data_IF_288805155519
#
_entry.id   IF_288805155519
#
_cell.length_a   1.000
_cell.length_b   1.000
_cell.length_c   1.000
_cell.angle_alpha   90.00
_cell.angle_beta   90.00
_cell.angle_gamma   90.00
#
_symmetry.space_group_name_H-M   'P 1'
#
loop_
_entity.id
_entity.type
_entity.pdbx_description
1 polymer ?
#
# COMPACT_ATOMS: atom_id res chain seq x y z
N UNK A 1 10.99 -0.22 -20.49
CA UNK A 1 9.80 0.28 -19.68
C UNK A 1 8.93 1.12 -19.79
N UNK A 2 7.19 0.52 -19.80
CA UNK A 2 6.55 1.30 -20.52
C UNK A 2 6.03 2.32 -19.71
N UNK A 3 5.61 3.45 -20.54
CA UNK A 3 5.03 4.80 -19.90
C UNK A 3 4.02 4.77 -19.69
N UNK A 4 2.88 3.77 -19.78
CA UNK A 4 2.04 3.49 -19.27
C UNK A 4 1.42 3.09 -17.92
N UNK A 5 2.57 1.78 -17.77
CA UNK A 5 2.95 1.38 -16.69
C UNK A 5 3.15 2.42 -15.15
N UNK A 6 4.36 3.97 -15.36
CA UNK A 6 4.60 4.79 -15.10
C UNK A 6 3.05 5.55 -14.47
N UNK A 7 2.60 6.15 -15.70
CA UNK A 7 1.30 6.38 -15.39
C UNK A 7 -0.23 6.14 -14.45
N UNK A 8 0.25 4.57 -14.63
CA UNK A 8 -0.65 3.64 -13.79
C UNK A 8 -0.03 3.75 -12.48
N UNK A 9 0.90 3.71 -11.92
CA UNK A 9 1.23 3.79 -10.68
C UNK A 9 1.75 4.99 -9.99
N UNK A 10 1.50 6.58 -10.98
CA UNK A 10 1.86 7.45 -10.85
C UNK A 10 0.18 7.59 -9.88
N UNK A 11 -1.10 7.31 -10.63
CA UNK A 11 -2.57 7.46 -10.37
C UNK A 11 -2.72 6.70 -9.23
N UNK A 12 -2.57 5.57 -8.91
CA UNK A 12 -2.01 4.46 -7.76
C UNK A 12 -1.80 5.73 -6.49
N UNK A 13 -0.72 5.94 -6.97
CA UNK A 13 -0.07 6.99 -5.38
C UNK A 13 -0.83 8.22 -5.09
N UNK A 14 -1.40 9.14 -6.10
CA UNK A 14 -2.32 9.92 -5.70
C UNK A 14 -3.37 9.46 -5.25
N UNK A 15 -3.94 8.37 -5.66
CA UNK A 15 -5.35 7.63 -4.85
C UNK A 15 -5.11 7.54 -2.82
N UNK A 16 -3.50 6.80 -3.12
CA UNK A 16 -3.40 6.74 -1.48
C UNK A 16 -3.51 7.89 -0.72
N UNK A 17 -3.01 9.24 -1.38
CA UNK A 17 -2.25 10.31 -0.78
C UNK A 17 -4.38 11.42 -0.39
N UNK A 18 -4.89 10.50 -1.22
CA UNK A 18 -6.34 11.44 -1.29
C UNK A 18 -7.05 10.58 0.06
N UNK A 19 -6.78 9.34 0.18
CA UNK A 19 -7.03 8.27 1.54
C UNK A 19 -6.79 8.99 2.48
N UNK A 20 -5.42 9.64 2.60
CA UNK A 20 -5.17 10.41 4.15
C UNK A 20 -5.79 11.24 4.76
N UNK A 21 -6.64 12.52 3.67
CA UNK A 21 -7.52 13.32 3.89
C UNK A 21 -8.31 12.82 4.19
N UNK A 22 -9.28 11.92 3.83
CA UNK A 22 -10.25 11.53 4.53
C UNK A 22 -10.56 10.32 5.69
N UNK A 23 -9.48 10.47 6.70
CA UNK A 23 -9.81 9.84 8.31
C UNK A 23 -8.72 8.54 7.96
N UNK A 24 -8.96 7.73 7.22
CA UNK A 24 -8.00 6.33 7.48
C UNK A 24 -6.38 6.51 7.34
N UNK A 25 -6.15 7.13 8.34
CA UNK A 25 -4.90 7.55 8.40
C UNK A 25 -4.07 6.44 9.07
N UNK A 26 -5.05 5.75 9.82
CA UNK A 26 -4.19 4.56 10.63
C UNK A 26 -4.20 3.25 9.50
N UNK A 27 -5.05 3.06 8.65
CA UNK A 27 -4.90 1.80 7.79
C UNK A 27 -3.73 1.91 6.88
N UNK A 28 -3.44 3.78 6.24
CA UNK A 28 -2.68 3.85 5.21
C UNK A 28 -1.27 3.61 6.35
N UNK A 29 -1.00 4.09 7.43
CA UNK A 29 0.33 3.90 8.27
C UNK A 29 0.74 2.37 8.22
N UNK A 30 -0.58 1.13 8.64
CA UNK A 30 -0.04 -0.46 8.60
C UNK A 30 0.73 -0.40 7.71
N UNK A 31 0.04 -0.04 6.18
CA UNK A 31 0.32 -0.12 4.43
C UNK A 31 1.64 0.04 4.26
N UNK A 32 2.10 0.71 5.11
CA UNK A 32 3.40 2.24 4.59
C UNK A 32 4.37 1.29 5.46
N UNK A 33 4.25 1.18 6.39
CA UNK A 33 4.97 0.20 7.31
C UNK A 33 5.59 -0.97 7.10
N UNK A 34 4.58 -2.00 6.11
CA UNK A 34 4.31 -3.36 5.91
C UNK A 34 5.25 -3.30 5.02
N UNK A 35 4.83 -2.03 3.59
CA UNK A 35 6.08 -2.07 2.51
C UNK A 35 7.33 -1.95 2.47
N UNK A 36 7.77 -0.95 3.79
CA UNK A 36 9.13 -0.73 4.24
C UNK A 36 9.38 -1.90 4.82
N UNK A 37 8.46 -2.51 5.63
CA UNK A 37 9.35 -4.15 6.45
C UNK A 37 9.62 -5.00 4.94
N UNK A 38 8.65 -4.94 3.84
CA UNK A 38 9.41 -6.30 2.44
C UNK A 38 10.45 -5.02 1.65
N UNK A 39 10.93 -3.66 1.56
CA UNK A 39 11.84 -3.13 0.87
C UNK A 39 13.06 -3.09 2.15
N UNK A 40 12.75 -3.90 3.55
CA UNK A 40 14.07 -4.20 4.13
C UNK A 40 14.37 -5.60 4.17
N UNK A 41 13.58 -6.68 3.70
CA UNK A 41 13.85 -7.87 3.76
C UNK A 41 14.27 -7.70 2.08
N UNK A 42 13.86 -7.22 0.79
CA UNK A 42 14.47 -7.63 -0.43
C UNK A 42 15.89 -6.71 -0.49
N UNK A 43 16.20 -5.73 0.21
CA UNK A 43 17.36 -5.44 0.78
C UNK A 43 18.36 -5.95 1.23
N UNK A 44 18.01 -6.60 2.01
CA UNK A 44 18.85 -8.13 2.84
C UNK A 44 18.99 -9.36 2.07
N UNK A 45 18.16 -9.38 1.33
CA UNK A 45 18.17 -10.62 0.44
C UNK A 45 19.18 -10.55 -0.99
N UNK A 46 19.02 -9.48 -1.47
CA UNK A 46 20.20 -8.63 -2.06
C UNK A 46 21.81 -8.75 -1.67
N UNK A 47 21.78 -8.20 -0.75
CA UNK A 47 22.83 -8.20 0.03
C UNK A 47 23.53 -9.56 0.49
N UNK A 48 22.27 -10.97 0.79
CA UNK A 48 22.87 -11.89 0.97
C UNK A 48 23.52 -12.67 -0.34
N UNK A 49 22.73 -12.31 -1.01
CA UNK A 49 22.85 -12.85 -2.61
C UNK A 49 24.45 -12.55 -3.00
N UNK A 50 24.57 -10.95 -2.98
CA UNK A 50 25.78 -10.65 -3.30
C UNK A 50 27.12 -11.09 -2.83
N UNK A 51 26.87 -11.58 -1.38
CA UNK A 51 27.84 -11.89 -0.24
C UNK A 51 28.13 -13.38 -0.90
N UNK A 52 27.75 -14.48 -0.88
CA UNK A 52 27.49 -15.99 -1.57
C UNK A 52 28.07 -15.41 -3.14
N UNK A 53 27.80 -14.89 -3.98
CA UNK A 53 28.30 -14.42 -5.34
C UNK A 53 29.84 -14.56 -5.55
N UNK A 54 30.00 -13.22 -4.02
CA UNK A 54 31.79 -13.34 -4.24
C UNK A 54 32.44 -14.49 -3.42
N UNK A 55 31.34 -15.03 -2.52
CA UNK A 55 32.67 -15.92 -2.20
C UNK A 55 33.12 -16.84 -3.45
N UNK A 56 31.66 -17.69 -3.99
CA UNK A 56 31.97 -18.34 -5.30
C UNK A 56 33.04 -17.79 -5.76
N UNK A 57 32.67 -16.54 -6.57
CA UNK A 57 34.04 -15.82 -7.54
C UNK A 57 35.04 -16.01 -6.94
N UNK A 58 35.05 -15.74 -5.45
CA UNK A 58 36.98 -15.63 -4.58
C UNK A 58 37.28 -16.90 -4.66
N UNK A 59 36.75 -18.24 -4.15
CA UNK A 59 36.82 -19.62 -4.65
C UNK A 59 37.28 -20.00 -5.82
N UNK A 60 36.91 -19.29 -6.79
CA UNK A 60 37.21 -19.81 -8.18
C UNK A 60 38.35 -19.14 -8.69
N UNK A 61 38.93 -17.51 -8.18
CA UNK A 61 39.65 -16.76 -8.32
C UNK A 61 40.43 -17.98 -7.66
N UNK A 62 40.83 -18.04 -6.32
CA UNK A 62 41.65 -18.87 -5.54
C UNK A 62 42.62 -20.13 -6.70
N UNK A 63 41.26 -20.85 -7.18
CA UNK A 63 41.78 -21.84 -7.70
C UNK A 63 41.98 -21.95 -8.87
N UNK A 64 42.08 -21.18 -9.73
CA UNK A 64 42.52 -20.46 -11.15
C UNK A 64 43.78 -20.26 -10.93
N UNK A 65 44.38 -19.43 -9.79
CA UNK A 65 45.71 -18.68 -9.12
C UNK A 65 46.54 -20.04 -8.83
N UNK A 66 46.06 -21.14 -8.13
CA UNK A 66 47.16 -22.64 -7.90
C UNK A 66 47.10 -23.02 -9.06
N UNK A 67 46.62 -22.85 -10.38
CA UNK A 67 46.68 -23.95 -11.40
C UNK A 67 47.43 -23.02 -12.44
N UNK A 68 48.38 -21.96 -12.09
CA UNK A 68 49.53 -21.11 -13.08
C UNK A 68 50.70 -21.62 -13.25
N UNK A 69 51.25 -22.90 -14.29
CA UNK A 69 52.75 -23.74 -14.41
C UNK A 69 53.20 -23.79 -13.32
N UNK A 70 52.65 -24.48 -12.61
CA UNK A 70 53.44 -25.59 -11.47
C UNK A 70 53.17 -26.84 -11.59
N UNK A 71 54.27 -27.88 -11.76
CA UNK A 71 54.42 -29.05 -11.82
C UNK A 71 53.66 -29.83 -10.65
N UNK A 72 52.32 -30.61 -11.51
CA UNK A 72 51.37 -31.07 -10.35
C UNK A 72 52.01 -32.12 -9.41
N UNK A 73 52.38 -31.29 -8.33
CA UNK A 73 52.68 -32.34 -7.08
C UNK A 73 51.50 -33.06 -6.39
N UNK A 74 51.70 -34.06 -5.20
CA UNK A 74 50.54 -34.68 -4.79
C UNK A 74 49.66 -33.89 -4.12
N UNK A 75 50.78 -32.67 -3.25
CA UNK A 75 49.93 -31.98 -2.10
C UNK A 75 48.78 -30.79 -2.72
N UNK A 76 49.35 -30.41 -3.86
CA UNK A 76 48.59 -29.40 -5.02
C UNK A 76 47.53 -30.00 -5.51
N UNK A 77 47.64 -30.94 -6.15
CA UNK A 77 46.30 -31.64 -6.75
C UNK A 77 45.65 -31.85 -5.36
N UNK A 78 45.61 -31.92 -3.91
CA UNK A 78 44.67 -32.40 -3.12
C UNK A 78 44.30 -30.95 -2.63
N UNK A 79 45.23 -29.91 -2.37
CA UNK A 79 44.51 -28.24 -2.26
C UNK A 79 43.37 -28.21 -3.41
N UNK A 80 43.52 -28.24 -4.60
CA UNK A 80 43.05 -27.94 -5.36
C UNK A 80 41.92 -28.84 -5.39
N UNK A 81 41.44 -29.88 -5.02
CA UNK A 81 40.00 -30.52 -4.63
C UNK A 81 39.79 -30.20 -3.32
N UNK A 82 40.53 -29.73 -2.73
CA UNK A 82 39.64 -28.79 -1.72
C UNK A 82 39.20 -27.69 -1.80
N UNK A 83 39.77 -26.64 -2.82
CA UNK A 83 39.07 -25.60 -3.49
C UNK A 83 38.13 -26.36 -4.28
N UNK A 84 37.94 -26.95 -5.10
CA UNK A 84 36.85 -27.30 -5.65
C UNK A 84 35.65 -27.47 -4.79
N UNK A 85 36.27 -28.59 -3.79
CA UNK A 85 35.03 -28.93 -3.27
C UNK A 85 34.25 -27.97 -2.40
N UNK A 86 35.40 -26.76 -1.71
CA UNK A 86 34.63 -25.92 -1.26
C UNK A 86 33.59 -24.87 -1.81
N UNK A 87 34.18 -24.43 -3.29
CA UNK A 87 33.44 -24.12 -4.45
C UNK A 87 31.96 -24.83 -4.71
N UNK A 88 31.94 -26.23 -5.06
CA UNK A 88 31.31 -27.09 -5.12
C UNK A 88 29.74 -26.57 -4.05
N UNK A 89 30.37 -27.10 -2.84
CA UNK A 89 29.39 -26.48 -1.60
C UNK A 89 28.88 -25.37 -1.47
N UNK A 90 29.53 -24.24 -1.50
CA UNK A 90 28.95 -23.05 -1.89
C UNK A 90 27.98 -22.91 -2.66
N UNK A 91 27.76 -23.19 -4.02
CA UNK A 91 26.84 -23.35 -5.14
C UNK A 91 25.98 -24.30 -4.86
N UNK A 92 25.76 -25.54 -4.28
CA UNK A 92 24.72 -26.07 -3.97
C UNK A 92 24.04 -25.72 -2.41
N UNK A 93 24.88 -25.12 -2.03
CA UNK A 93 24.05 -23.95 -0.79
C UNK A 93 23.51 -23.12 -1.02
N UNK A 94 23.62 -22.26 -1.71
CA UNK A 94 23.28 -21.35 -2.87
C UNK A 94 22.05 -21.72 -3.62
N UNK A 95 22.17 -22.55 -4.45
CA UNK A 95 21.02 -23.42 -5.21
C UNK A 95 19.68 -23.78 -3.89
N UNK A 96 20.09 -24.33 -2.86
CA UNK A 96 19.22 -24.79 -2.31
C UNK A 96 18.59 -23.78 -1.76
N UNK A 97 19.28 -22.78 -1.05
CA UNK A 97 18.63 -21.71 -0.57
C UNK A 97 17.56 -21.05 -1.51
N UNK A 98 17.99 -20.79 -2.93
CA UNK A 98 17.21 -20.02 -3.67
C UNK A 98 15.79 -20.74 -3.93
N UNK A 99 16.14 -22.34 -4.11
CA UNK A 99 14.91 -23.81 -4.09
C UNK A 99 13.72 -23.03 -3.35
N UNK A 100 14.69 -23.35 -1.72
CA UNK A 100 13.59 -22.88 -0.78
C UNK A 100 12.58 -21.42 -0.61
N UNK A 101 13.54 -20.52 -1.13
CA UNK A 101 12.79 -19.07 -1.05
C UNK A 101 11.55 -19.40 -1.93
N UNK A 102 12.05 -19.61 -3.37
CA UNK A 102 11.44 -19.52 -4.46
C UNK A 102 9.40 -20.59 -4.05
N UNK A 103 9.93 -21.41 -3.32
CA UNK A 103 9.13 -22.42 -3.00
C UNK A 103 7.68 -21.23 -2.17
N UNK A 104 8.58 -20.99 -0.68
CA UNK A 104 7.82 -20.30 0.09
C UNK A 104 7.34 -19.14 -0.80
N UNK A 105 7.92 -18.10 -1.35
CA UNK A 105 7.07 -16.87 -1.86
C UNK A 105 6.14 -17.84 -3.24
N UNK A 106 5.68 -18.73 -3.57
CA UNK A 106 5.18 -19.12 -4.73
C UNK A 106 3.98 -19.43 -3.56
N UNK A 107 4.13 -20.58 -2.49
CA UNK A 107 3.25 -20.28 -1.02
C UNK A 107 2.39 -19.03 -0.79
N UNK A 108 3.51 -18.35 -0.50
CA UNK A 108 2.51 -16.88 -0.34
C UNK A 108 1.76 -16.23 -1.01
N UNK A 109 2.40 -16.25 -2.44
CA UNK A 109 1.44 -15.53 -3.54
C UNK A 109 0.04 -16.44 -3.66
N UNK A 110 -0.05 -17.76 -3.49
CA UNK A 110 -1.05 -18.66 -3.73
C UNK A 110 -2.12 -18.02 -2.58
N UNK A 111 -1.47 -18.32 -1.20
CA UNK A 111 -2.47 -17.73 0.30
C UNK A 111 -3.09 -16.31 -0.32
N UNK A 112 -2.09 -15.58 -0.73
CA UNK A 112 -2.60 -13.43 -0.83
C UNK A 112 -3.53 -13.80 -2.29
N UNK A 113 -3.47 -14.46 -3.01
CA UNK A 113 -4.69 -14.60 -4.27
C UNK A 113 -6.23 -15.20 -3.96
N UNK A 114 -5.65 -16.15 -3.14
CA UNK A 114 -7.06 -16.95 -2.75
C UNK A 114 -7.72 -15.78 -0.94
N UNK A 115 -6.91 -15.08 -0.47
CA UNK A 115 -7.76 -14.21 -0.05
C UNK A 115 -8.57 -12.96 -0.36
N UNK A 116 -7.64 -12.36 -1.40
CA UNK A 116 -7.82 -11.22 -2.40
C UNK A 116 -9.22 -11.89 -3.22
N UNK A 117 -9.24 -13.16 -3.52
CA UNK A 117 -10.57 -13.78 -4.65
C UNK A 117 -11.67 -14.14 -3.32
N UNK A 118 -11.25 -14.07 -2.38
CA UNK A 118 -12.31 -14.44 -1.03
C UNK A 118 -13.02 -13.10 -0.57
N UNK A 119 -12.20 -12.29 -0.78
CA UNK A 119 -12.76 -10.62 -0.32
C UNK A 119 -13.33 -10.12 -1.84
N UNK A 120 -12.86 -10.38 -2.74
CA UNK A 120 -13.48 -10.04 -4.17
C UNK A 120 -15.41 -10.58 -3.92
N UNK A 121 -15.21 -11.72 -3.89
CA UNK A 121 -16.29 -12.56 -3.58
C UNK A 121 -17.09 -12.00 -2.23
N UNK A 122 -17.05 -11.57 -1.35
CA UNK A 122 -17.54 -11.22 -0.48
C UNK A 122 -18.25 -9.78 -0.71
N UNK A 123 -17.60 -8.76 -1.30
CA UNK A 123 -17.71 -7.38 -1.97
C UNK A 123 -18.71 -7.67 -2.82
N UNK A 124 -18.63 -8.64 -3.47
CA UNK A 124 -19.86 -8.98 -4.60
C UNK A 124 -21.59 -9.44 -4.03
N UNK A 125 -20.81 -10.50 -3.07
CA UNK A 125 -22.31 -10.88 -2.38
C UNK A 125 -22.83 -9.98 -0.98
N UNK A 126 -22.26 -8.49 -0.74
CA UNK A 126 -22.66 -7.40 -0.10
C UNK A 126 -23.96 -7.32 -0.38
N UNK A 127 -24.81 -7.05 0.51
CA UNK A 127 -26.25 -6.89 -0.19
C UNK A 127 -26.66 -5.46 -0.64
N UNK A 128 -27.20 -5.82 -1.46
CA UNK A 128 -27.88 -4.56 -2.75
C UNK A 128 -28.18 -3.43 -2.03
N UNK A 129 -28.78 -3.46 -0.35
CA UNK A 129 -29.29 -2.64 0.23
C UNK A 129 -28.68 -1.43 0.16
N UNK A 130 -27.39 -1.11 -0.22
CA UNK A 130 -26.53 0.03 0.20
C UNK A 130 -26.39 0.98 -1.29
N UNK A 131 -27.96 0.43 -2.45
CA UNK A 131 -27.38 1.33 -3.45
C UNK A 131 -27.99 2.46 -2.88
N UNK A 132 -26.93 3.68 -3.15
CA UNK A 132 -26.72 4.72 -3.42
C UNK A 132 -26.89 4.92 -5.04
N UNK A 133 -28.44 5.87 -5.25
CA UNK A 133 -28.65 6.02 -6.51
C UNK A 133 -27.51 7.01 -6.77
N UNK A 134 -27.08 6.49 -7.49
CA UNK A 134 -25.51 7.56 -8.21
C UNK A 134 -26.31 8.56 -8.95
N UNK A 135 -26.22 9.79 -8.03
CA UNK A 135 -26.00 11.08 -8.42
C UNK A 135 -24.87 11.60 -8.88
N UNK A 136 -23.84 12.00 -9.46
CA UNK A 136 -22.85 12.46 -8.98
C UNK A 136 -22.42 13.71 -8.88
N UNK A 137 -21.52 14.07 -7.38
CA UNK A 137 -21.50 15.51 -7.09
C UNK A 137 -20.84 15.00 -5.64
N UNK A 138 -19.82 15.27 -5.31
CA UNK A 138 -18.28 14.90 -4.63
C UNK A 138 -18.68 15.19 -3.01
N UNK A 139 -18.42 14.35 -2.15
CA UNK A 139 -17.30 14.43 -0.84
C UNK A 139 -17.44 15.60 0.21
N UNK A 140 -18.72 14.93 1.18
CA UNK A 140 -18.12 15.58 2.77
C UNK A 140 -18.14 14.69 3.38
N UNK A 141 -16.93 14.19 4.88
CA UNK A 141 -17.22 13.66 6.12
C UNK A 141 -17.39 12.27 6.24
N UNK A 142 -16.90 11.21 7.43
CA UNK A 142 -17.28 10.07 7.57
C UNK A 142 -18.35 10.20 8.67
N UNK A 143 -19.33 9.71 7.28
CA UNK A 143 -20.97 9.08 8.51
C UNK A 143 -20.38 7.94 9.41
N UNK A 144 -20.21 8.38 10.40
CA UNK A 144 -20.32 6.08 11.24
C UNK A 144 -21.23 5.98 10.97
N UNK A 145 -21.19 4.80 10.52
CA UNK A 145 -21.85 3.61 10.42
C UNK A 145 -22.51 3.42 11.21
N UNK A 146 -23.68 3.83 11.67
CA UNK A 146 -24.94 3.44 11.72
C UNK A 146 -25.76 2.49 11.02
N UNK A 147 -25.74 1.64 11.24
CA UNK A 147 -26.33 0.32 10.20
C UNK A 147 -27.69 0.69 10.43
N UNK A 148 -28.44 0.38 9.38
CA UNK A 148 -30.04 0.60 9.23
C UNK A 148 -30.37 0.48 10.85
N UNK A 149 -30.59 0.98 12.26
CA UNK A 149 -30.85 0.94 13.50
C UNK A 149 -32.45 0.84 13.18
N UNK A 150 -32.93 -0.27 12.68
CA UNK A 150 -33.84 -0.95 13.32
C UNK A 150 -35.70 -0.37 13.64
N UNK A 151 -36.33 -0.82 12.96
CA UNK A 151 -37.75 -0.31 13.27
C UNK A 151 -38.46 -0.18 14.74
N UNK A 152 -37.14 -0.69 15.11
CA UNK A 152 -37.11 -0.51 17.10
C UNK A 152 -36.65 0.49 17.74
N UNK A 153 -35.91 1.74 17.36
CA UNK A 153 -35.48 3.09 17.55
C UNK A 153 -36.36 3.87 17.79
N UNK A 154 -36.62 4.37 19.33
CA UNK A 154 -37.68 5.18 19.22
C UNK A 154 -37.85 6.95 18.48
N UNK A 155 -38.82 7.10 18.81
CA UNK A 155 -39.31 8.03 17.76
C UNK A 155 -38.16 9.05 18.04
N UNK A 156 -37.48 9.62 18.68
CA UNK A 156 -36.48 10.63 18.98
C UNK A 156 -35.22 10.76 18.31
N UNK A 157 -34.80 9.33 18.08
CA UNK A 157 -33.77 8.73 17.56
C UNK A 157 -33.96 8.75 16.23
N UNK A 158 -34.96 8.43 15.95
CA UNK A 158 -35.86 8.42 13.95
C UNK A 158 -35.99 9.72 13.93
N UNK A 159 -36.95 10.51 14.26
CA UNK A 159 -36.96 11.88 13.84
C UNK A 159 -35.43 12.88 13.98
N UNK A 160 -34.25 12.58 14.70
CA UNK A 160 -33.09 13.11 14.66
C UNK A 160 -32.40 12.36 13.72
N UNK A 161 -31.79 11.11 13.47
CA UNK A 161 -31.80 10.82 12.11
C UNK A 161 -32.39 11.64 10.79
N UNK A 162 -33.69 11.90 10.70
CA UNK A 162 -34.13 11.90 10.03
C UNK A 162 -33.82 13.73 9.48
N UNK A 163 -33.65 14.47 11.07
CA UNK A 163 -33.60 15.85 10.93
C UNK A 163 -31.63 15.94 10.09
N UNK A 164 -30.85 15.34 10.70
CA UNK A 164 -29.75 14.91 10.25
C UNK A 164 -28.97 14.60 8.79
N UNK A 165 -29.96 13.68 8.52
CA UNK A 165 -30.16 13.50 6.92
C UNK A 165 -30.78 14.65 5.86
N UNK A 166 -32.08 15.54 6.73
CA UNK A 166 -31.94 16.71 5.66
C UNK A 166 -31.54 17.64 6.18
N UNK A 167 -30.84 17.56 6.66
CA UNK A 167 -30.22 19.03 7.24
C UNK A 167 -28.45 19.41 7.38
N UNK A 168 -27.89 17.90 7.31
CA UNK A 168 -26.81 17.20 7.54
C UNK A 168 -26.36 18.22 8.82
N UNK A 169 -26.97 18.48 9.80
CA UNK A 169 -26.86 18.42 11.20
C UNK A 169 -26.94 19.67 11.27
N UNK A 170 -26.22 20.44 12.77
CA UNK A 170 -25.81 21.67 12.86
C UNK A 170 -25.17 22.86 11.83
N UNK A 171 -24.18 22.06 11.46
CA UNK A 171 -23.30 22.60 10.47
C UNK A 171 -23.07 22.41 8.95
N UNK A 172 -24.63 21.90 8.53
CA UNK A 172 -24.74 20.98 7.49
C UNK A 172 -24.12 20.24 6.75
N UNK A 173 -23.39 19.45 7.23
CA UNK A 173 -22.10 18.26 7.06
C UNK A 173 -20.87 18.78 6.83
N UNK A 174 -20.85 20.19 6.88
CA UNK A 174 -19.32 20.46 6.82
C UNK A 174 -18.75 20.76 8.54
N UNK A 175 -17.37 20.56 8.26
CA UNK A 175 -16.82 20.53 9.84
C UNK A 175 -17.06 22.43 10.36
N UNK A 176 -17.08 22.63 11.47
CA UNK A 176 -17.29 23.87 12.23
C UNK A 176 -16.37 24.88 11.56
N UNK A 177 -14.84 24.79 10.87
CA UNK A 177 -14.29 25.25 10.94
C UNK A 177 -14.84 26.20 9.01
N UNK A 178 -14.88 25.13 8.32
CA UNK A 178 -15.90 25.51 6.42
C UNK A 178 -16.85 26.27 7.20
N UNK A 179 -17.78 25.79 7.92
CA UNK A 179 -19.41 26.19 8.37
C UNK A 179 -19.29 27.79 8.80
N UNK A 180 -18.31 28.39 9.69
CA UNK A 180 -17.76 29.63 9.93
C UNK A 180 -17.35 30.22 9.14
N UNK A 181 -16.48 29.85 8.38
CA UNK A 181 -15.61 30.60 6.96
C UNK A 181 -17.04 30.90 6.28
N UNK A 182 -18.03 29.90 5.57
CA UNK A 182 -19.25 30.08 4.41
C UNK A 182 -20.04 31.07 5.35
N UNK A 183 -20.41 31.12 6.99
CA UNK A 183 -21.03 31.95 7.22
C UNK A 183 -20.75 33.51 7.16
N UNK A 184 -19.38 33.40 7.31
CA UNK A 184 -18.76 34.72 7.02
C UNK A 184 -18.72 35.68 6.11
N UNK A 185 -18.73 35.10 4.94
CA UNK A 185 -18.42 35.28 3.72
C UNK A 185 -20.01 35.61 3.41
N UNK A 186 -20.96 34.92 3.75
CA UNK A 186 -22.50 34.91 2.96
C UNK A 186 -23.27 35.94 3.56
N UNK A 187 -22.62 36.43 5.64
CA UNK A 187 -23.45 37.95 5.71
C UNK A 187 -22.37 39.00 5.51
N UNK A 188 -21.29 38.73 4.79
CA UNK A 188 -20.88 39.52 4.38
C UNK A 188 -21.30 40.12 3.21
N UNK A 189 -21.80 39.44 2.12
CA UNK A 189 -22.26 39.55 0.83
C UNK A 189 -23.77 39.37 0.62
N UNK A 190 -24.23 39.25 1.70
CA UNK A 190 -25.61 38.58 1.04
C UNK A 190 -26.16 37.77 0.57
N UNK A 191 -25.46 36.90 0.23
CA UNK A 191 -25.40 36.15 -0.98
C UNK A 191 -24.92 36.77 -3.01
N UNK A 192 -24.80 37.61 -2.45
CA UNK A 192 -24.64 38.90 -4.22
C UNK A 192 -23.24 38.28 -4.79
N UNK A 193 -23.01 38.30 -5.72
CA UNK A 193 -22.16 38.22 -7.07
C UNK A 193 -20.76 38.09 -6.19
N UNK A 194 -20.48 39.60 -5.36
CA UNK A 194 -19.03 39.37 -4.80
C UNK A 194 -18.89 38.11 -3.52
N UNK A 195 -20.10 37.14 -3.01
CA UNK A 195 -19.68 36.15 -2.71
C UNK A 195 -18.55 35.05 -2.88
N UNK A 196 -19.24 34.46 -3.94
CA UNK A 196 -18.89 33.51 -5.00
C UNK A 196 -16.93 33.74 -5.41
N UNK A 197 -16.83 34.65 -5.29
CA UNK A 197 -15.56 35.53 -5.80
C UNK A 197 -14.54 35.29 -4.48
N UNK A 198 -15.03 35.76 -3.26
CA UNK A 198 -14.55 35.63 -2.05
C UNK A 198 -14.39 34.39 -1.20
N UNK A 199 -15.46 33.76 -1.44
CA UNK A 199 -15.70 31.97 -0.83
C UNK A 199 -14.83 31.01 -1.76
N UNK A 200 -14.12 31.38 -2.74
CA UNK A 200 -13.31 30.86 -3.82
C UNK A 200 -11.55 30.10 -3.07
N UNK A 201 -11.88 31.97 -2.24
CA UNK A 201 -10.07 31.75 -1.40
C UNK A 201 -10.37 31.09 -0.49
N UNK A 202 -11.27 30.09 -0.07
CA UNK A 202 -11.77 29.41 1.55
C UNK A 202 -11.43 27.72 0.53
N UNK A 203 -11.73 27.11 -0.31
CA UNK A 203 -11.80 26.12 -1.34
C UNK A 203 -10.77 25.22 -1.10
N UNK A 204 -10.67 23.63 -0.21
CA UNK A 204 -9.67 22.85 -0.60
C UNK A 204 -9.16 22.90 -1.63
N UNK A 205 -7.63 22.94 -2.29
CA UNK A 205 -7.11 22.80 -3.49
C UNK A 205 -7.02 23.90 -4.19
N UNK A 206 -7.03 24.82 -4.18
CA UNK A 206 -6.70 26.28 -4.47
C UNK A 206 -5.90 27.28 -4.05
N UNK A 207 -5.05 26.77 -2.91
CA UNK A 207 -3.73 27.17 -2.66
C UNK A 207 -2.87 26.48 -2.85
#
# INVERSE_FOLDING_TARGET
MNRRMIEKLERERTLSGQCRRNGWTGMSGELEEYEKLLEEKRNAEKMNLQRQLVKIHNGVRKFQRQLIDVKPTPQMIERLKEIMSEVEISINALKEEQRLSFEDLLKEERTCRQETAAYEKKIENFPESISFKSDPKPHTAPTVMTEPLDRDSPAEVRALESFLLKTGGACGGWDQYDHQAFLRVWTKHGGRAAYRKEAKLYLPGLT
#
